data_IF_961010679946
#
_entry.id   IF_961010679946
#
_cell.length_a   1.000
_cell.length_b   1.000
_cell.length_c   1.000
_cell.angle_alpha   90.00
_cell.angle_beta   90.00
_cell.angle_gamma   90.00
#
_symmetry.space_group_name_H-M   'P 1'
#
loop_
_entity.id
_entity.type
_entity.pdbx_description
1 polymer ?
#
# COMPACT_ATOMS: atom_id res chain seq x y z
N UNK A 1 -59.45 -23.63 43.43
CA UNK A 1 -59.96 -24.91 43.35
C UNK A 1 -58.99 -25.76 41.97
N UNK A 2 -57.90 -26.19 42.49
CA UNK A 2 -57.85 -27.61 42.26
C UNK A 2 -56.98 -27.62 40.84
N UNK A 3 -56.01 -28.25 41.02
CA UNK A 3 -55.12 -29.32 40.73
C UNK A 3 -54.78 -29.89 39.21
N UNK A 4 -54.36 -30.09 38.85
CA UNK A 4 -52.90 -31.83 38.60
C UNK A 4 -51.69 -31.32 38.19
N UNK A 5 -50.69 -31.58 38.15
CA UNK A 5 -49.65 -32.38 38.80
C UNK A 5 -49.73 -33.54 37.55
N UNK A 6 -48.61 -33.57 36.39
CA UNK A 6 -48.09 -34.79 36.87
C UNK A 6 -47.95 -35.45 35.03
N UNK A 7 -46.99 -35.61 34.32
CA UNK A 7 -46.07 -36.87 34.06
C UNK A 7 -46.45 -37.81 33.73
N UNK A 8 -45.79 -37.84 32.10
CA UNK A 8 -44.97 -38.96 32.24
C UNK A 8 -44.42 -39.03 30.63
N UNK A 9 -43.56 -39.57 29.48
CA UNK A 9 -42.37 -40.37 29.97
C UNK A 9 -41.28 -40.09 28.96
N UNK A 10 -40.15 -39.99 29.48
CA UNK A 10 -39.28 -41.40 29.78
C UNK A 10 -37.95 -40.77 30.30
N UNK A 11 -36.62 -41.57 30.67
CA UNK A 11 -36.69 -41.94 31.26
C UNK A 11 -35.57 -43.09 30.99
N UNK A 12 -34.16 -42.69 30.92
CA UNK A 12 -33.52 -43.34 30.76
C UNK A 12 -32.19 -42.79 31.23
N UNK A 13 -31.10 -43.85 32.38
CA UNK A 13 -30.31 -43.24 32.60
C UNK A 13 -29.06 -43.41 31.93
N UNK A 14 -28.01 -42.94 32.42
CA UNK A 14 -26.49 -43.26 32.09
C UNK A 14 -25.86 -42.27 32.66
N UNK A 15 -25.03 -42.30 33.83
CA UNK A 15 -23.84 -42.71 34.31
C UNK A 15 -22.69 -42.06 33.64
N UNK A 16 -21.56 -41.42 34.07
CA UNK A 16 -20.60 -40.47 34.53
C UNK A 16 -20.73 -39.07 34.97
N UNK A 17 -19.89 -38.95 36.08
CA UNK A 17 -18.95 -38.13 36.74
C UNK A 17 -17.74 -38.79 36.36
N UNK A 18 -16.85 -37.81 36.63
CA UNK A 18 -15.52 -37.00 35.73
C UNK A 18 -14.61 -37.36 35.92
N UNK A 19 -13.55 -37.04 34.97
CA UNK A 19 -12.34 -36.57 35.16
C UNK A 19 -11.66 -35.90 33.64
N UNK A 20 -11.34 -34.56 33.69
CA UNK A 20 -9.76 -34.55 33.12
C UNK A 20 -10.18 -32.88 33.10
N UNK A 21 -8.82 -32.13 33.38
CA UNK A 21 -8.61 -31.36 34.45
C UNK A 21 -8.18 -30.27 33.42
N UNK A 22 -7.46 -28.74 34.76
CA UNK A 22 -7.51 -27.56 34.18
C UNK A 22 -6.60 -27.65 33.03
N UNK A 23 -6.88 -26.37 32.19
CA UNK A 23 -6.21 -25.43 31.31
C UNK A 23 -4.87 -25.62 32.06
N UNK A 24 -3.85 -25.23 31.62
CA UNK A 24 -3.32 -24.50 30.42
C UNK A 24 -2.01 -24.98 29.00
N UNK A 25 -1.99 -24.60 27.97
CA UNK A 25 -1.02 -24.28 27.47
C UNK A 25 -1.55 -24.54 25.62
N UNK A 26 -2.20 -23.63 25.52
CA UNK A 26 -1.87 -23.47 23.56
C UNK A 26 -2.61 -21.59 23.82
N UNK A 27 -1.81 -20.88 24.11
CA UNK A 27 -1.60 -19.61 23.27
C UNK A 27 -0.56 -19.82 22.21
N UNK A 28 -0.93 -20.82 21.37
CA UNK A 28 0.17 -20.69 20.29
C UNK A 28 0.21 -19.20 19.24
N UNK A 29 1.56 -19.21 19.96
CA UNK A 29 2.03 -17.28 19.74
C UNK A 29 2.01 -17.49 18.12
N UNK A 30 0.89 -16.09 17.36
CA UNK A 30 0.86 -15.87 16.19
C UNK A 30 1.80 -14.35 16.21
N UNK A 31 3.26 -14.95 16.86
CA UNK A 31 3.90 -13.60 16.92
C UNK A 31 5.60 -14.62 16.78
N UNK A 32 5.58 -15.20 15.46
CA UNK A 32 7.19 -14.55 14.92
C UNK A 32 6.38 -15.17 13.63
N UNK A 33 6.25 -14.09 12.75
CA UNK A 33 6.47 -14.04 11.53
C UNK A 33 8.22 -13.47 11.51
N UNK A 34 8.91 -14.75 10.79
CA UNK A 34 10.13 -15.10 11.48
C UNK A 34 10.99 -13.17 11.57
N UNK A 35 11.97 -13.03 12.21
CA UNK A 35 12.56 -11.58 12.73
C UNK A 35 13.95 -11.47 11.35
N UNK A 36 14.34 -12.49 10.66
CA UNK A 36 14.79 -13.07 9.75
C UNK A 36 14.03 -12.26 8.43
N UNK A 37 12.75 -12.63 8.17
CA UNK A 37 12.14 -12.19 7.38
C UNK A 37 11.75 -10.85 7.29
N UNK A 38 11.33 -10.28 8.07
CA UNK A 38 11.30 -8.29 8.65
C UNK A 38 12.43 -7.59 8.61
N UNK A 39 13.54 -8.26 9.17
CA UNK A 39 14.99 -7.87 8.97
C UNK A 39 15.55 -7.73 7.50
N UNK A 40 14.81 -8.74 6.54
CA UNK A 40 15.18 -8.86 5.23
C UNK A 40 14.56 -7.82 4.36
N UNK A 41 13.32 -7.46 4.78
CA UNK A 41 12.47 -6.64 4.54
C UNK A 41 12.68 -5.56 4.42
N UNK A 42 13.25 -5.12 5.56
CA UNK A 42 13.69 -3.93 6.16
C UNK A 42 14.44 -3.40 5.69
N UNK A 43 15.79 -4.54 5.10
CA UNK A 43 16.91 -4.13 4.60
C UNK A 43 16.90 -3.99 3.42
N UNK A 44 16.17 -4.69 2.88
CA UNK A 44 15.40 -4.42 0.95
C UNK A 44 14.85 -2.86 0.71
N UNK A 45 13.96 -2.20 1.90
CA UNK A 45 13.77 -1.35 1.71
C UNK A 45 14.42 -0.52 2.46
N UNK A 46 15.73 -0.50 2.41
CA UNK A 46 16.51 0.69 3.17
C UNK A 46 17.56 0.49 1.92
N UNK A 47 17.65 -0.31 1.16
CA UNK A 47 18.57 -0.78 0.05
C UNK A 47 17.64 -0.08 -1.09
N UNK A 48 16.66 0.52 -1.21
CA UNK A 48 15.98 0.59 -2.40
C UNK A 48 15.92 2.41 -2.21
N UNK A 49 15.48 3.01 -1.06
CA UNK A 49 16.09 4.57 -0.71
C UNK A 49 17.67 5.12 -0.80
N UNK A 50 18.58 4.04 -0.10
CA UNK A 50 19.78 4.30 -0.60
C UNK A 50 20.21 4.64 -2.11
N UNK A 51 19.36 4.09 -2.95
CA UNK A 51 19.62 3.45 -4.12
C UNK A 51 19.02 4.80 -5.28
N UNK A 52 17.77 5.18 -4.57
CA UNK A 52 17.22 6.28 -4.96
C UNK A 52 17.62 7.50 -4.73
N UNK A 53 18.23 7.71 -3.23
CA UNK A 53 18.77 8.76 -2.98
C UNK A 53 20.26 9.31 -3.93
N UNK A 54 20.88 8.44 -3.76
CA UNK A 54 22.14 8.78 -4.69
C UNK A 54 21.58 8.32 -6.26
N UNK A 55 20.73 8.68 -6.71
CA UNK A 55 20.47 8.81 -7.97
C UNK A 55 19.45 10.35 -8.12
N UNK A 56 19.06 10.34 -7.26
CA UNK A 56 19.01 11.64 -6.29
C UNK A 56 19.77 13.14 -6.92
N UNK A 57 20.72 12.72 -6.22
CA UNK A 57 22.00 13.39 -5.81
C UNK A 57 22.80 14.20 -6.99
N UNK A 58 22.72 12.19 -7.92
CA UNK A 58 23.57 12.58 -9.06
C UNK A 58 22.71 12.76 -10.60
N UNK A 59 21.70 13.34 -10.34
CA UNK A 59 20.13 13.69 -11.49
C UNK A 59 20.85 14.87 -11.96
N UNK A 60 21.11 14.72 -13.20
CA UNK A 60 21.37 15.61 -14.33
C UNK A 60 20.29 16.09 -15.36
N UNK A 61 19.80 15.38 -15.92
CA UNK A 61 18.57 15.33 -16.74
C UNK A 61 17.90 14.05 -16.65
N UNK A 62 16.28 13.89 -17.30
CA UNK A 62 16.10 12.37 -17.56
C UNK A 62 16.55 11.34 -18.36
N UNK A 63 16.60 10.15 -17.51
CA UNK A 63 17.56 9.30 -17.95
C UNK A 63 16.55 8.82 -19.55
N UNK A 64 17.50 7.74 -20.26
CA UNK A 64 16.64 6.95 -21.25
C UNK A 64 15.56 6.09 -21.05
N UNK A 65 14.50 6.24 -21.55
CA UNK A 65 13.61 5.16 -21.19
C UNK A 65 12.93 4.23 -22.34
N UNK A 66 13.44 3.22 -22.03
CA UNK A 66 12.74 2.53 -23.29
C UNK A 66 11.69 1.81 -23.94
N UNK A 67 10.23 2.53 -22.97
CA UNK A 67 9.65 2.67 -23.13
C UNK A 67 8.75 3.71 -24.70
N UNK A 68 9.36 4.20 -24.56
CA UNK A 68 9.82 5.76 -25.30
C UNK A 68 11.19 5.83 -26.63
N UNK A 69 11.06 4.99 -27.30
CA UNK A 69 12.29 5.02 -27.96
C UNK A 69 12.26 6.16 -28.87
N UNK A 70 11.28 6.82 -29.20
CA UNK A 70 11.01 7.53 -30.31
C UNK A 70 11.41 8.89 -30.07
N UNK A 71 11.58 9.49 -31.25
CA UNK A 71 11.61 11.25 -31.15
C UNK A 71 10.44 12.38 -30.52
N UNK A 72 9.48 11.42 -30.63
CA UNK A 72 8.08 12.30 -30.10
C UNK A 72 7.77 11.77 -28.18
N UNK A 73 8.46 12.59 -27.58
CA UNK A 73 8.78 13.20 -25.86
C UNK A 73 7.31 13.16 -25.05
N UNK A 74 6.07 13.86 -26.09
CA UNK A 74 4.49 13.71 -25.40
C UNK A 74 4.40 12.77 -24.34
N UNK A 75 4.57 11.50 -25.26
CA UNK A 75 4.00 10.14 -23.97
C UNK A 75 4.53 10.53 -22.79
N UNK A 76 5.64 10.66 -22.82
CA UNK A 76 6.69 10.40 -21.30
C UNK A 76 6.57 10.89 -20.93
N UNK A 77 6.46 12.63 -21.13
CA UNK A 77 6.22 14.02 -20.11
C UNK A 77 4.87 13.43 -19.71
N UNK A 78 3.71 13.14 -20.63
CA UNK A 78 2.60 13.29 -19.87
C UNK A 78 2.43 11.58 -18.71
N UNK A 79 3.37 10.74 -19.01
CA UNK A 79 3.00 9.60 -17.84
C UNK A 79 3.77 9.92 -16.95
N UNK A 80 4.80 10.40 -16.77
CA UNK A 80 5.56 11.07 -15.43
C UNK A 80 4.73 12.22 -14.96
N UNK A 81 4.33 13.03 -15.42
CA UNK A 81 3.19 14.07 -14.70
C UNK A 81 1.73 13.15 -14.05
N UNK A 82 1.40 12.03 -14.87
CA UNK A 82 -0.09 11.12 -14.24
C UNK A 82 0.71 10.15 -13.02
N UNK A 83 2.45 10.11 -12.78
CA UNK A 83 2.76 9.15 -11.75
C UNK A 83 3.03 9.89 -10.94
N UNK A 84 3.60 11.17 -10.86
CA UNK A 84 3.47 11.89 -9.88
C UNK A 84 2.66 12.33 -8.83
N UNK A 85 1.37 12.79 -9.34
CA UNK A 85 0.07 12.88 -9.29
C UNK A 85 -0.44 11.90 -8.59
N UNK A 86 -0.58 10.48 -9.11
CA UNK A 86 -0.78 9.18 -8.49
C UNK A 86 0.08 9.08 -7.55
N UNK A 87 1.28 8.91 -7.49
CA UNK A 87 2.07 8.44 -6.26
C UNK A 87 1.73 10.01 -5.06
N UNK A 88 1.56 10.74 -4.97
CA UNK A 88 1.11 12.04 -4.24
C UNK A 88 0.16 11.48 -3.42
N UNK A 89 -1.41 10.82 -4.28
CA UNK A 89 -2.70 10.60 -3.85
C UNK A 89 -2.27 9.21 -3.13
N UNK A 90 -1.63 8.45 -3.42
CA UNK A 90 -1.66 7.61 -2.77
C UNK A 90 -0.99 7.42 -1.41
N UNK A 91 0.45 8.23 -1.05
CA UNK A 91 1.28 8.41 0.01
C UNK A 91 0.64 9.13 0.99
N UNK A 92 -0.46 10.32 0.00
CA UNK A 92 -1.09 11.03 1.72
C UNK A 92 -2.43 10.76 1.76
N UNK A 93 -2.93 9.44 1.25
CA UNK A 93 -4.06 8.42 1.88
C UNK A 93 -3.26 7.81 2.63
N UNK A 94 -2.11 7.60 2.84
CA UNK A 94 -1.50 6.60 3.90
C UNK A 94 -0.83 7.43 4.50
N UNK A 95 -0.21 8.21 4.40
CA UNK A 95 0.33 9.27 5.16
C UNK A 95 1.75 9.19 5.28
N UNK A 96 2.13 8.16 4.39
CA UNK A 96 3.56 8.14 4.04
C UNK A 96 4.64 9.17 3.53
N UNK A 97 5.59 8.73 3.68
CA UNK A 97 6.75 10.11 3.07
C UNK A 97 6.57 10.16 1.39
N UNK A 98 6.56 11.32 1.24
CA UNK A 98 6.90 11.38 -0.54
C UNK A 98 7.97 11.63 -1.21
N UNK A 99 9.11 11.18 -0.70
CA UNK A 99 10.97 10.69 -1.24
C UNK A 99 10.49 10.12 -2.54
N UNK A 100 9.62 8.99 -2.57
CA UNK A 100 10.17 8.85 -3.93
C UNK A 100 9.13 9.43 -4.88
N UNK A 101 8.64 9.78 -4.48
CA UNK A 101 7.36 10.54 -5.81
C UNK A 101 8.49 11.83 -6.42
N UNK A 102 9.12 12.48 -6.00
CA UNK A 102 10.06 13.55 -5.82
C UNK A 102 10.53 13.34 -7.02
N UNK A 103 11.12 11.88 -7.46
CA UNK A 103 11.67 11.46 -9.00
C UNK A 103 11.09 11.84 -9.91
N UNK A 104 9.68 11.31 -9.74
CA UNK A 104 8.58 11.81 -10.98
C UNK A 104 9.08 13.52 -11.21
N UNK A 105 8.78 13.97 -10.30
CA UNK A 105 8.80 15.17 -10.29
C UNK A 105 10.14 15.76 -11.40
N UNK A 106 11.16 15.64 -11.05
CA UNK A 106 12.54 16.10 -11.32
C UNK A 106 12.49 15.81 -13.41
N UNK A 107 11.88 14.05 -13.12
CA UNK A 107 11.32 14.17 -14.65
C UNK A 107 10.74 14.71 -15.62
N UNK A 108 9.60 15.07 -15.05
CA UNK A 108 8.72 15.76 -16.10
C UNK A 108 8.79 16.74 -15.71
N UNK A 109 9.45 17.62 -14.97
CA UNK A 109 9.85 18.83 -14.96
C UNK A 109 11.22 19.16 -16.47
N UNK A 110 11.88 18.82 -16.60
CA UNK A 110 12.82 18.47 -17.57
C UNK A 110 12.54 17.60 -18.88
N UNK A 111 11.49 16.87 -18.88
CA UNK A 111 10.74 16.54 -20.18
C UNK A 111 9.86 17.18 -21.20
N UNK A 112 8.82 17.87 -19.66
CA UNK A 112 7.66 18.53 -20.47
C UNK A 112 7.78 20.35 -20.79
N UNK A 113 7.16 20.58 -21.39
CA UNK A 113 7.15 21.96 -21.88
C UNK A 113 6.49 22.41 -20.56
N UNK A 114 6.77 23.63 -19.92
CA UNK A 114 6.37 24.34 -18.72
C UNK A 114 5.09 25.22 -18.80
N UNK A 115 4.24 25.09 -19.82
CA UNK A 115 2.98 26.03 -20.85
C UNK A 115 2.13 24.58 -20.88
N UNK A 116 2.44 23.59 -20.52
CA UNK A 116 1.72 22.15 -20.73
C UNK A 116 1.60 21.86 -19.13
N UNK A 117 2.65 22.21 -18.27
CA UNK A 117 2.67 21.52 -16.76
C UNK A 117 1.53 23.04 -16.31
N UNK A 118 1.89 24.09 -16.05
CA UNK A 118 1.07 25.08 -15.88
C UNK A 118 -0.36 24.83 -16.53
N UNK A 119 -1.19 25.09 -17.56
CA UNK A 119 -2.57 24.25 -18.18
C UNK A 119 -2.66 22.91 -17.59
N UNK A 120 -2.32 22.21 -17.20
CA UNK A 120 -2.59 20.63 -16.52
C UNK A 120 -2.82 20.98 -15.24
N UNK A 121 -1.71 21.85 -14.60
CA UNK A 121 -2.40 21.91 -13.09
C UNK A 121 -3.51 22.67 -13.13
N UNK A 122 -3.95 24.04 -13.68
CA UNK A 122 -5.37 24.77 -13.64
C UNK A 122 -6.21 23.47 -13.87
N UNK A 123 -6.27 22.58 -14.35
CA UNK A 123 -7.20 21.81 -14.84
C UNK A 123 -7.27 20.93 -13.65
N UNK A 124 -5.78 20.45 -12.79
CA UNK A 124 -6.49 19.55 -11.83
C UNK A 124 -7.02 20.69 -10.45
N UNK A 125 -7.07 21.74 -10.57
CA UNK A 125 -7.36 22.56 -9.12
C UNK A 125 -8.77 22.82 -9.39
N UNK A 126 -8.82 23.23 -11.18
CA UNK A 126 -10.70 23.27 -11.80
C UNK A 126 -11.26 22.16 -11.65
N UNK A 127 -10.84 20.91 -11.30
CA UNK A 127 -11.00 19.96 -11.40
C UNK A 127 -11.86 19.34 -12.49
N UNK A 128 -11.26 19.58 -14.27
CA UNK A 128 -11.41 19.64 -15.39
C UNK A 128 -10.53 18.38 -16.01
N UNK A 129 -9.41 17.89 -15.70
CA UNK A 129 -8.49 17.68 -15.71
C UNK A 129 -9.05 15.89 -16.50
N UNK A 130 -8.76 15.45 -17.77
CA UNK A 130 -8.93 14.78 -18.38
C UNK A 130 -8.59 12.77 -18.19
N UNK A 131 -7.46 13.11 -17.52
CA UNK A 131 -6.95 12.07 -17.11
C UNK A 131 -6.81 11.48 -15.72
N UNK A 132 -6.95 10.08 -15.43
CA UNK A 132 -6.82 9.36 -14.14
C UNK A 132 -5.98 9.76 -13.04
N UNK A 133 -6.60 10.60 -12.01
CA UNK A 133 -5.64 10.76 -10.86
C UNK A 133 -5.68 10.12 -9.70
#
# INVERSE_FOLDING_TARGET
MTETLNLLQSGARSLYTPLYPCMPCAARRFLSKDAVLFAALKRLSNKMSDMMEAKMQNYRTAPFDARFPNTNQTRNCYQNYLDYHRCNKALSAQGLDVTPCDWYQKVFKSLCPVAWVEKWNDQVENGSFAGKI
#
